data_IF_969217850639
#
_entry.id   IF_969217850639
#
_cell.length_a   1.000
_cell.length_b   1.000
_cell.length_c   1.000
_cell.angle_alpha   90.00
_cell.angle_beta   90.00
_cell.angle_gamma   90.00
#
_symmetry.space_group_name_H-M   'P 1'
#
loop_
_entity.id
_entity.type
_entity.pdbx_description
1 polymer ?
#
# COMPACT_ATOMS: atom_id res chain seq x y z
N UNK A 1 5.82 -22.34 36.24
CA UNK A 1 5.62 -21.39 35.26
C UNK A 1 6.61 -20.22 35.15
N UNK A 2 7.18 -20.27 33.78
CA UNK A 2 8.18 -19.04 34.03
C UNK A 2 7.37 -18.07 33.96
N UNK A 3 8.23 -16.56 34.17
CA UNK A 3 7.15 -15.26 33.81
C UNK A 3 7.14 -14.85 32.40
N UNK A 4 8.21 -15.46 31.33
CA UNK A 4 8.35 -15.40 30.06
C UNK A 4 7.48 -15.95 29.48
N UNK A 5 6.93 -17.70 29.92
CA UNK A 5 5.68 -18.57 29.55
C UNK A 5 4.96 -18.02 29.61
N UNK A 6 4.16 -17.43 30.94
CA UNK A 6 2.87 -16.66 31.10
C UNK A 6 2.65 -15.76 30.01
N UNK A 7 3.90 -14.58 29.63
CA UNK A 7 3.60 -13.56 28.88
C UNK A 7 3.16 -13.54 27.28
N UNK A 8 4.26 -14.64 27.44
CA UNK A 8 3.92 -15.49 25.70
C UNK A 8 2.56 -16.00 25.68
N UNK A 9 2.15 -16.92 26.47
CA UNK A 9 1.07 -17.40 26.29
C UNK A 9 -0.67 -16.34 26.46
N UNK A 10 0.01 -15.48 27.08
CA UNK A 10 -1.22 -14.27 27.03
C UNK A 10 -1.14 -13.27 26.20
N UNK A 11 -0.06 -12.94 25.61
CA UNK A 11 0.30 -12.55 24.16
C UNK A 11 -0.61 -13.20 22.91
N UNK A 12 -0.16 -14.27 22.73
CA UNK A 12 -0.72 -14.99 21.99
C UNK A 12 -2.18 -15.35 22.29
N UNK A 13 -2.99 -15.54 23.18
CA UNK A 13 -4.24 -15.49 23.71
C UNK A 13 -5.25 -14.24 23.39
N UNK A 14 -4.36 -13.23 23.57
CA UNK A 14 -5.44 -11.88 23.56
C UNK A 14 -5.01 -11.40 22.21
N UNK A 15 -3.82 -11.86 21.54
CA UNK A 15 -3.67 -10.80 20.05
C UNK A 15 -4.19 -11.38 19.18
N UNK A 16 -4.56 -12.93 19.64
CA UNK A 16 -4.99 -13.84 18.21
C UNK A 16 -6.70 -13.13 18.54
N UNK A 17 -7.26 -13.12 19.20
CA UNK A 17 -9.01 -12.25 19.22
C UNK A 17 -9.24 -11.26 19.08
N UNK A 18 -8.09 -10.35 19.48
CA UNK A 18 -8.74 -8.68 19.61
C UNK A 18 -7.54 -8.15 18.17
N UNK A 19 -6.61 -8.23 18.32
CA UNK A 19 -5.64 -7.16 18.09
C UNK A 19 -4.66 -7.93 17.13
N UNK A 20 -5.48 -9.22 16.13
CA UNK A 20 -5.06 -9.55 15.22
C UNK A 20 -5.02 -8.74 13.93
N UNK A 21 -5.89 -8.59 13.30
CA UNK A 21 -5.72 -7.64 12.35
C UNK A 21 -5.05 -6.32 12.38
N UNK A 22 -4.93 -5.93 13.38
CA UNK A 22 -3.64 -4.19 13.75
C UNK A 22 -2.53 -5.20 13.98
N UNK A 23 -1.94 -6.14 14.44
CA UNK A 23 -0.94 -6.99 14.50
C UNK A 23 -0.41 -6.97 13.04
N UNK A 24 -1.41 -7.44 12.31
CA UNK A 24 -0.89 -7.62 10.66
C UNK A 24 -0.57 -6.55 9.86
N UNK A 25 -1.36 -5.17 10.55
CA UNK A 25 -0.90 -4.03 9.70
C UNK A 25 0.66 -3.74 10.30
N UNK A 26 0.71 -3.91 11.48
CA UNK A 26 2.08 -3.52 11.91
C UNK A 26 3.44 -4.69 11.54
N UNK A 27 3.11 -5.48 11.06
CA UNK A 27 4.03 -6.19 10.85
C UNK A 27 4.67 -5.93 9.47
N UNK A 28 3.48 -5.66 8.65
CA UNK A 28 3.38 -5.29 6.65
C UNK A 28 4.01 -4.13 7.22
N UNK A 29 3.42 -2.94 7.74
CA UNK A 29 4.84 -1.32 8.23
C UNK A 29 6.16 -1.73 8.46
N UNK A 30 6.45 -2.89 9.55
CA UNK A 30 7.72 -3.13 9.76
C UNK A 30 8.58 -3.65 8.57
N UNK A 31 8.02 -4.86 7.27
CA UNK A 31 8.27 -5.14 6.72
C UNK A 31 8.42 -4.91 5.43
N UNK A 32 7.86 -3.68 4.94
CA UNK A 32 7.48 -3.59 3.53
C UNK A 32 7.77 -2.02 3.53
N UNK A 33 8.82 -0.79 3.47
CA UNK A 33 8.61 0.19 4.15
C UNK A 33 7.73 0.74 3.09
N UNK A 34 7.73 0.22 1.34
CA UNK A 34 7.21 0.90 0.24
C UNK A 34 5.81 0.89 0.05
N UNK A 35 5.31 -0.47 1.14
CA UNK A 35 3.94 -0.81 1.56
C UNK A 35 3.38 -0.14 2.57
N UNK A 36 4.01 0.14 3.66
CA UNK A 36 3.67 0.35 5.01
C UNK A 36 3.03 2.02 5.18
N UNK A 37 3.04 2.74 3.80
CA UNK A 37 2.49 4.18 4.31
C UNK A 37 1.30 4.23 4.12
N UNK A 38 0.56 5.15 4.54
CA UNK A 38 -1.01 5.28 4.98
C UNK A 38 -1.55 6.30 3.66
N UNK A 39 -2.01 6.06 2.36
CA UNK A 39 -2.42 7.14 1.59
C UNK A 39 -3.07 8.20 1.82
N UNK A 40 -2.87 9.22 1.54
CA UNK A 40 -4.10 10.49 2.14
C UNK A 40 -5.44 10.61 1.01
N UNK A 41 -4.78 10.83 -0.57
CA UNK A 41 -5.93 10.51 -1.59
C UNK A 41 -6.22 9.18 -2.12
N UNK A 42 -4.78 8.24 -2.40
CA UNK A 42 -5.23 7.23 -3.10
C UNK A 42 -6.14 6.12 -1.95
N UNK A 43 -6.97 5.14 -2.81
CA UNK A 43 -7.38 4.17 -2.09
C UNK A 43 -6.48 3.35 -2.04
N UNK A 44 -7.04 1.96 -1.17
CA UNK A 44 -5.92 0.65 -1.22
C UNK A 44 -5.73 0.08 -2.57
N UNK A 45 -6.32 0.27 -3.32
CA UNK A 45 -6.47 -0.44 -4.96
C UNK A 45 -5.51 0.17 -5.84
N UNK A 46 -5.68 1.82 -5.33
CA UNK A 46 -4.99 3.04 -6.30
C UNK A 46 -3.52 2.92 -5.82
N UNK A 47 -3.32 2.81 -4.87
CA UNK A 47 -1.78 2.74 -3.78
C UNK A 47 -1.42 1.36 -4.35
N UNK A 48 -1.91 0.26 -4.50
CA UNK A 48 -1.18 -0.69 -4.92
C UNK A 48 -1.31 -0.79 -6.51
N UNK A 49 -1.42 -0.63 -7.10
CA UNK A 49 -1.89 -0.23 -8.60
C UNK A 49 -0.35 0.78 -9.28
N UNK A 50 -0.19 2.17 -8.45
CA UNK A 50 0.34 3.03 -8.39
C UNK A 50 2.02 2.41 -8.28
N UNK A 51 1.96 1.75 -7.21
CA UNK A 51 3.26 1.22 -6.58
C UNK A 51 4.21 0.37 -7.39
N UNK A 52 2.62 -0.58 -8.43
CA UNK A 52 3.63 -1.44 -9.03
C UNK A 52 3.46 -0.88 -10.55
N UNK A 53 2.60 0.19 -11.27
CA UNK A 53 3.20 0.74 -12.53
C UNK A 53 4.67 1.69 -11.99
N UNK A 54 4.80 2.60 -11.25
CA UNK A 54 6.07 3.38 -11.16
C UNK A 54 7.62 2.27 -10.91
N UNK A 55 7.34 1.32 -10.34
CA UNK A 55 8.08 -0.27 -10.51
C UNK A 55 8.05 -0.52 -11.54
N UNK A 56 7.79 -0.69 -12.55
CA UNK A 56 7.84 -1.13 -14.56
C UNK A 56 8.51 0.33 -14.77
N UNK A 57 7.74 1.62 -14.56
CA UNK A 57 8.27 2.30 -15.16
C UNK A 57 9.62 2.83 -14.93
N UNK A 58 10.20 2.32 -13.69
CA UNK A 58 11.29 3.31 -13.00
C UNK A 58 12.08 2.15 -12.21
N UNK A 59 12.27 0.88 -12.83
CA UNK A 59 12.57 -0.57 -11.76
C UNK A 59 13.62 0.05 -11.06
N UNK A 60 14.34 -0.96 -9.75
CA UNK A 60 15.32 -0.91 -9.60
C UNK A 60 16.55 -1.14 -10.22
N UNK A 61 18.22 -0.72 -10.66
CA UNK A 61 19.10 -0.85 -11.06
C UNK A 61 20.25 -1.19 -10.35
N UNK A 62 21.22 -0.66 -11.18
CA UNK A 62 22.46 0.04 -10.69
C UNK A 62 22.21 1.22 -10.19
N UNK A 63 20.89 2.09 -10.23
CA UNK A 63 20.73 3.30 -10.00
C UNK A 63 19.11 2.62 -9.19
N UNK A 64 18.78 3.92 -7.98
CA UNK A 64 17.32 3.74 -7.59
C UNK A 64 16.44 3.71 -8.37
N UNK A 65 15.19 3.09 -7.50
CA UNK A 65 14.12 2.97 -8.92
C UNK A 65 13.16 3.75 -7.91
N UNK A 66 12.04 3.73 -8.68
CA UNK A 66 10.66 5.02 -8.13
C UNK A 66 10.43 4.25 -6.73
N UNK A 67 10.22 3.19 -6.50
CA UNK A 67 10.40 2.73 -5.01
C UNK A 67 11.34 3.42 -3.67
N UNK A 68 11.98 3.21 -4.30
CA UNK A 68 13.43 3.35 -3.58
C UNK A 68 13.59 4.75 -3.03
N UNK A 69 13.01 5.59 -4.19
CA UNK A 69 13.00 7.07 -3.83
C UNK A 69 10.97 7.73 -3.77
N UNK A 70 10.67 7.15 -3.39
CA UNK A 70 8.83 7.24 -2.75
C UNK A 70 8.37 7.63 -3.91
N UNK A 71 8.24 7.67 -5.24
CA UNK A 71 8.02 8.27 -6.08
C UNK A 71 5.78 7.80 -5.66
N UNK A 72 5.55 6.95 -5.07
CA UNK A 72 4.21 6.76 -4.99
C UNK A 72 3.59 7.79 -3.62
N UNK A 73 4.43 7.87 -2.72
CA UNK A 73 4.15 8.63 -1.51
C UNK A 73 4.21 9.77 -2.23
N UNK A 74 4.87 10.30 -3.18
CA UNK A 74 4.41 11.80 -3.71
C UNK A 74 3.45 12.17 -4.40
N UNK A 75 3.01 11.27 -5.44
CA UNK A 75 2.07 11.54 -6.47
C UNK A 75 0.95 10.99 -5.30
N UNK A 76 0.43 10.52 -4.27
CA UNK A 76 -0.29 10.56 -3.28
C UNK A 76 -0.33 12.22 -2.61
N UNK A 77 0.78 12.51 -2.42
CA UNK A 77 0.38 14.13 -1.40
C UNK A 77 0.28 14.73 -2.31
N UNK A 78 0.83 15.09 -3.89
CA UNK A 78 0.73 15.52 -4.78
C UNK A 78 -0.88 15.92 -5.12
N UNK A 79 -1.40 14.83 -5.67
CA UNK A 79 -3.15 14.70 -5.79
C UNK A 79 -4.04 15.02 -4.13
N UNK A 80 -3.17 14.88 -3.20
CA UNK A 80 -4.28 14.56 -1.77
C UNK A 80 -4.35 16.39 -1.55
N UNK A 81 -2.75 17.40 -1.88
CA UNK A 81 -2.84 18.91 -1.18
C UNK A 81 -2.50 19.80 -2.64
N UNK A 82 -1.85 19.27 -3.77
CA UNK A 82 -2.26 20.51 -4.46
C UNK A 82 -2.75 20.17 -5.83
N UNK A 83 -3.32 19.09 -6.12
CA UNK A 83 -4.37 18.98 -7.32
C UNK A 83 -5.65 19.31 -7.26
N UNK A 84 -5.77 19.98 -8.00
CA UNK A 84 -7.35 20.56 -8.36
C UNK A 84 -8.18 19.41 -8.02
N UNK A 85 -9.50 19.36 -7.36
CA UNK A 85 -10.64 18.41 -7.39
C UNK A 85 -10.83 17.82 -8.75
N UNK A 86 -11.07 18.81 -9.64
CA UNK A 86 -11.69 18.22 -10.94
C UNK A 86 -10.34 17.12 -11.76
N UNK A 87 -8.92 17.13 -11.12
CA UNK A 87 -7.79 16.11 -11.54
C UNK A 87 -7.76 15.32 -10.49
N UNK A 88 -8.38 15.58 -10.10
CA UNK A 88 -8.41 14.14 -8.77
C UNK A 88 -9.60 13.24 -9.36
N UNK A 89 -10.69 13.74 -9.78
CA UNK A 89 -11.67 12.79 -10.25
C UNK A 89 -11.24 12.52 -11.91
N UNK A 90 -10.48 12.88 -12.14
CA UNK A 90 -10.29 12.40 -13.20
C UNK A 90 -9.08 11.33 -13.46
N UNK A 91 -8.54 11.36 -12.09
CA UNK A 91 -7.53 10.37 -11.99
C UNK A 91 -8.18 9.34 -11.27
N UNK A 92 -9.35 9.58 -10.35
CA UNK A 92 -10.05 8.26 -10.14
C UNK A 92 -11.14 7.87 -11.17
N UNK A 93 -11.58 8.03 -11.75
CA UNK A 93 -12.15 7.64 -13.16
C UNK A 93 -10.93 6.69 -13.90
N UNK A 94 -9.85 7.44 -14.15
CA UNK A 94 -9.10 6.71 -15.02
C UNK A 94 -8.52 5.59 -14.10
N UNK A 95 -8.05 5.61 -12.78
CA UNK A 95 -7.87 4.38 -12.21
C UNK A 95 -8.64 3.54 -12.43
N UNK A 96 -9.71 3.98 -12.31
CA UNK A 96 -11.16 2.63 -12.62
C UNK A 96 -11.21 2.28 -13.35
N UNK A 97 -11.13 2.60 -14.97
CA UNK A 97 -11.28 2.15 -16.21
C UNK A 97 -10.01 1.36 -16.31
N UNK A 98 -8.68 1.85 -15.83
CA UNK A 98 -7.44 1.07 -16.25
C UNK A 98 -7.69 -0.16 -15.58
N UNK A 99 -7.90 -0.25 -14.46
CA UNK A 99 -8.07 -1.75 -13.68
C UNK A 99 -8.86 -2.67 -13.90
N UNK A 100 -10.29 -1.99 -15.06
CA UNK A 100 -11.49 -2.81 -14.96
C UNK A 100 -10.65 -3.20 -17.23
N UNK A 101 -10.03 -2.51 -17.30
CA UNK A 101 -9.26 -3.09 -18.30
C UNK A 101 -8.78 -4.03 -18.08
N UNK A 102 -7.48 -3.82 -17.76
CA UNK A 102 -6.56 -4.99 -16.97
C UNK A 102 -7.26 -5.86 -16.84
N UNK A 103 -8.36 -5.89 -15.78
CA UNK A 103 -9.09 -7.59 -15.08
C UNK A 103 -9.35 -8.20 -16.94
N UNK A 104 -10.16 -7.49 -17.13
CA UNK A 104 -11.08 -8.14 -18.43
C UNK A 104 -9.72 -8.85 -19.86
N UNK A 105 -8.67 -8.05 -19.94
CA UNK A 105 -7.62 -8.44 -20.72
C UNK A 105 -6.76 -9.68 -19.95
N UNK A 106 -6.54 -9.47 -19.05
CA UNK A 106 -5.42 -10.77 -18.14
C UNK A 106 -6.37 -11.64 -17.80
N UNK A 107 -7.49 -11.59 -17.36
CA UNK A 107 -8.44 -12.03 -16.36
C UNK A 107 -7.73 -12.53 -15.09
N UNK A 108 -7.09 -11.29 -14.46
CA UNK A 108 -6.98 -11.19 -13.39
C UNK A 108 -7.17 -10.27 -12.89
N UNK A 109 -7.26 -9.81 -11.36
CA UNK A 109 -7.43 -8.30 -10.44
C UNK A 109 -6.35 -7.47 -10.06
N UNK A 110 -6.09 -6.65 -10.34
CA UNK A 110 -5.06 -5.26 -10.34
C UNK A 110 -5.00 -5.30 -8.69
#
# INVERSE_FOLDING_TARGET
MDRRTALKNLSIGLGYTVASPTIFNMLSSCTAEASGWTPLFLSVDEKHMVTHLTDIILPKTNTPGALDVNVPQFLDLMYADIEKKQNQDIFKKGALIFGEAFKTKFDIEV
#
